data_IF_413607398211
#
_entry.id   IF_413607398211
#
_cell.length_a   1.000
_cell.length_b   1.000
_cell.length_c   1.000
_cell.angle_alpha   90.00
_cell.angle_beta   90.00
_cell.angle_gamma   90.00
#
_symmetry.space_group_name_H-M   'P 1'
#
loop_
_entity.id
_entity.type
_entity.pdbx_description
1 polymer ?
#
# COMPACT_ATOMS: atom_id res chain seq x y z
N UNK A 1 18.91 -2.29 1.57
CA UNK A 1 19.51 -3.05 2.41
C UNK A 1 20.01 -3.11 3.89
N UNK A 2 21.37 -2.16 3.83
CA UNK A 2 22.43 -1.83 4.99
C UNK A 2 21.08 -0.84 6.09
N UNK A 3 20.62 -0.27 5.43
CA UNK A 3 20.00 0.51 6.54
C UNK A 3 18.83 0.16 7.09
N UNK A 4 18.59 -1.26 6.56
CA UNK A 4 17.69 -2.32 7.29
C UNK A 4 18.01 -3.00 8.48
N UNK A 5 19.12 -3.61 7.96
CA UNK A 5 19.87 -4.40 8.34
C UNK A 5 20.48 -3.46 10.07
N UNK A 6 20.64 -1.90 9.89
CA UNK A 6 21.57 -1.15 10.87
C UNK A 6 19.91 -0.85 11.77
N UNK A 7 19.22 -0.94 11.34
CA UNK A 7 17.77 -0.50 12.04
C UNK A 7 17.21 -1.97 12.80
N UNK A 8 17.70 -3.20 12.49
CA UNK A 8 17.41 -4.12 12.95
C UNK A 8 18.26 -4.41 14.07
N UNK A 9 19.62 -4.15 14.08
CA UNK A 9 20.50 -4.21 15.29
C UNK A 9 20.25 -3.26 16.53
N UNK A 10 18.99 -1.80 15.93
CA UNK A 10 19.28 -0.71 17.14
C UNK A 10 17.99 -1.80 17.65
N UNK A 11 16.73 -1.76 16.71
CA UNK A 11 15.62 -2.70 17.72
C UNK A 11 15.83 -3.81 18.51
N UNK A 12 16.76 -4.74 18.18
CA UNK A 12 17.42 -5.52 19.02
C UNK A 12 18.42 -4.99 20.22
N UNK A 13 19.03 -3.98 20.51
CA UNK A 13 19.59 -3.61 21.26
C UNK A 13 18.34 -2.70 22.00
N UNK A 14 17.82 -2.07 21.51
CA UNK A 14 16.52 -1.43 22.47
C UNK A 14 15.76 -2.46 22.99
N UNK A 15 15.24 -3.97 22.50
CA UNK A 15 14.84 -4.97 23.14
C UNK A 15 15.72 -5.65 24.44
N UNK A 16 17.33 -5.84 24.16
CA UNK A 16 18.05 -6.01 25.39
C UNK A 16 17.85 -5.28 26.31
N UNK A 17 18.30 -3.76 25.95
CA UNK A 17 18.10 -2.68 27.56
C UNK A 17 16.45 -2.68 27.93
N UNK A 18 15.43 -3.07 27.10
CA UNK A 18 14.22 -2.94 28.05
C UNK A 18 13.90 -4.17 28.25
N UNK A 19 14.31 -5.24 28.27
CA UNK A 19 14.06 -6.54 29.12
C UNK A 19 15.25 -6.34 30.06
N UNK A 20 16.49 -5.74 30.16
CA UNK A 20 17.65 -5.34 31.21
C UNK A 20 16.75 -4.31 32.29
N UNK A 21 16.06 -3.12 31.74
CA UNK A 21 15.70 -2.37 33.11
C UNK A 21 14.08 -3.02 33.48
N UNK A 22 13.49 -4.52 33.28
CA UNK A 22 12.72 -4.57 33.88
C UNK A 22 12.87 -5.55 34.77
N UNK A 23 14.47 -6.49 34.26
CA UNK A 23 15.34 -7.45 35.81
C UNK A 23 15.49 -6.49 36.41
N UNK A 24 16.05 -5.07 36.56
CA UNK A 24 16.88 -4.37 37.38
C UNK A 24 16.07 -4.32 38.77
N UNK A 25 14.74 -3.96 38.44
CA UNK A 25 13.87 -3.68 39.54
C UNK A 25 13.75 -4.81 40.56
N UNK A 26 14.44 -6.23 40.56
CA UNK A 26 13.75 -7.53 41.38
C UNK A 26 15.58 -7.99 41.99
N UNK A 27 16.22 -7.28 42.02
CA UNK A 27 17.40 -8.05 42.67
C UNK A 27 18.77 -6.97 43.10
N UNK A 28 19.65 -7.75 43.90
CA UNK A 28 20.94 -7.72 44.58
C UNK A 28 21.63 -6.62 43.88
N UNK A 29 22.24 -5.35 45.04
CA UNK A 29 23.59 -4.69 44.67
C UNK A 29 24.49 -5.25 43.72
N UNK A 30 24.85 -6.14 43.28
CA UNK A 30 25.48 -6.74 42.86
C UNK A 30 25.08 -6.92 41.08
N UNK A 31 23.61 -7.19 40.96
CA UNK A 31 23.21 -7.45 39.70
C UNK A 31 22.82 -5.97 39.35
N UNK A 32 22.50 -5.08 40.59
CA UNK A 32 22.24 -3.68 39.52
C UNK A 32 23.42 -2.81 39.17
N UNK A 33 24.98 -3.31 40.18
CA UNK A 33 25.43 -2.82 39.08
C UNK A 33 25.87 -3.39 38.10
N UNK A 34 25.69 -4.84 37.44
CA UNK A 34 26.04 -5.54 36.32
C UNK A 34 24.97 -4.85 35.22
N UNK A 35 23.64 -4.62 36.37
CA UNK A 35 22.52 -3.88 35.04
C UNK A 35 23.05 -2.33 34.99
N UNK A 36 23.74 -1.72 35.62
CA UNK A 36 24.35 -0.16 35.46
C UNK A 36 25.29 -0.32 33.97
N UNK A 37 26.07 -1.14 34.50
CA UNK A 37 27.29 -1.59 33.43
C UNK A 37 26.70 -1.72 32.07
N UNK A 38 26.03 -2.83 31.93
CA UNK A 38 25.32 -3.22 30.63
C UNK A 38 23.79 -2.40 29.90
N UNK A 39 23.89 -1.32 30.41
CA UNK A 39 22.90 -0.34 30.02
C UNK A 39 23.94 0.96 29.48
N UNK A 40 25.00 1.05 30.30
CA UNK A 40 26.12 2.14 29.56
C UNK A 40 26.43 1.41 28.22
N UNK A 41 27.24 0.02 28.52
CA UNK A 41 27.64 -0.14 27.54
C UNK A 41 26.36 -0.30 25.95
N UNK A 42 25.28 -0.33 26.45
CA UNK A 42 24.37 -0.70 25.00
C UNK A 42 23.53 1.16 24.97
N UNK A 43 24.09 1.47 25.98
CA UNK A 43 23.56 3.38 25.18
C UNK A 43 25.28 3.46 24.49
N UNK A 44 26.23 3.30 24.48
CA UNK A 44 27.38 3.19 23.52
C UNK A 44 26.89 2.54 22.11
N UNK A 45 26.29 1.01 22.49
CA UNK A 45 25.84 0.76 21.15
C UNK A 45 24.98 1.52 20.12
N UNK A 46 24.16 2.11 21.24
CA UNK A 46 22.90 2.36 20.20
C UNK A 46 23.35 3.97 19.88
N UNK A 47 24.24 4.62 20.68
CA UNK A 47 25.10 5.98 19.87
C UNK A 47 26.09 5.29 18.68
N UNK A 48 26.32 4.35 18.73
CA UNK A 48 27.22 4.18 17.28
C UNK A 48 26.12 3.50 16.57
N UNK A 49 25.21 3.13 16.56
CA UNK A 49 24.06 2.51 15.49
C UNK A 49 23.39 3.54 15.34
N UNK A 50 22.76 5.01 16.11
CA UNK A 50 22.34 6.35 15.69
C UNK A 50 23.61 6.67 14.55
N UNK A 51 24.61 6.93 15.19
CA UNK A 51 25.60 7.78 14.25
C UNK A 51 25.86 7.13 12.89
N UNK A 52 25.59 5.54 12.56
CA UNK A 52 25.77 4.92 11.35
C UNK A 52 24.61 5.31 10.78
N UNK A 53 23.22 5.36 10.91
CA UNK A 53 22.17 5.75 10.45
C UNK A 53 22.17 6.96 9.78
N UNK A 54 22.63 8.35 10.75
CA UNK A 54 22.87 9.80 10.90
C UNK A 54 23.06 9.61 9.59
N UNK A 55 24.86 9.20 9.00
CA UNK A 55 25.96 9.03 8.27
C UNK A 55 25.42 8.25 6.81
N UNK A 56 24.69 7.24 6.92
CA UNK A 56 23.72 6.75 5.80
C UNK A 56 22.80 7.21 5.52
N UNK A 57 22.64 8.56 6.21
CA UNK A 57 21.14 9.28 5.48
C UNK A 57 21.82 10.42 4.98
N UNK A 58 22.88 11.01 5.69
CA UNK A 58 23.61 12.00 4.77
C UNK A 58 24.11 12.09 3.56
N UNK A 59 24.91 10.62 4.02
CA UNK A 59 25.19 10.26 2.18
C UNK A 59 23.79 9.81 1.07
N UNK A 60 22.35 10.05 1.83
CA UNK A 60 21.58 9.99 0.71
C UNK A 60 20.69 11.79 0.57
N UNK A 61 21.07 12.17 1.41
CA UNK A 61 20.99 13.86 1.21
C UNK A 61 21.97 14.45 0.09
N UNK A 62 23.31 14.09 -0.10
CA UNK A 62 24.33 14.38 -0.98
C UNK A 62 23.99 13.62 -2.54
N UNK A 63 23.58 12.74 -2.15
CA UNK A 63 23.40 12.33 -3.01
C UNK A 63 21.83 12.54 -4.45
N UNK A 64 21.00 12.89 -3.38
CA UNK A 64 19.71 14.04 -3.59
C UNK A 64 20.44 15.03 -4.65
N UNK A 65 21.07 16.00 -3.90
CA UNK A 65 22.10 17.34 -3.83
C UNK A 65 22.67 17.10 -4.92
N UNK A 66 23.26 16.50 -5.51
CA UNK A 66 24.06 15.91 -6.98
C UNK A 66 23.66 15.37 -7.67
N UNK A 67 22.33 14.83 -7.93
CA UNK A 67 21.68 14.77 -9.02
C UNK A 67 20.53 15.95 -9.48
N UNK A 68 20.25 17.19 -8.31
CA UNK A 68 19.76 17.91 -8.73
C UNK A 68 20.53 18.99 -8.95
N UNK A 69 21.80 19.28 -8.83
CA UNK A 69 23.05 20.05 -9.48
C UNK A 69 23.26 19.36 -10.15
N UNK A 70 23.19 18.21 -11.29
CA UNK A 70 23.61 18.05 -12.68
C UNK A 70 22.39 18.07 -13.76
N UNK A 71 21.51 19.24 -12.91
CA UNK A 71 20.42 19.57 -14.08
C UNK A 71 19.82 20.99 -14.12
N UNK A 72 20.95 21.96 -15.20
CA UNK A 72 20.88 23.32 -15.76
C UNK A 72 20.80 24.10 -14.74
N UNK A 73 21.59 25.15 -14.51
CA UNK A 73 21.61 26.76 -13.90
C UNK A 73 20.33 27.25 -15.01
N UNK A 74 20.41 28.52 -13.14
CA UNK A 74 19.51 29.42 -13.17
C UNK A 74 18.47 29.76 -11.79
N UNK A 75 18.72 29.99 -10.99
CA UNK A 75 18.35 31.29 -10.02
C UNK A 75 19.86 31.60 -9.17
N UNK A 76 19.50 32.45 -9.03
CA UNK A 76 20.70 33.65 -7.96
C UNK A 76 20.22 33.34 -6.71
N UNK A 77 21.47 33.66 -5.71
CA UNK A 77 21.32 33.22 -4.33
C UNK A 77 20.72 34.21 -3.35
N UNK A 78 19.50 34.38 -2.58
CA UNK A 78 19.79 35.12 -1.22
C UNK A 78 18.90 34.10 -0.19
N UNK A 79 19.75 34.25 0.77
CA UNK A 79 19.27 33.88 2.25
C UNK A 79 18.07 32.69 2.31
N UNK A 80 18.81 31.54 2.93
CA UNK A 80 18.02 30.45 4.11
C UNK A 80 16.62 30.24 4.32
N UNK A 81 16.06 29.70 3.54
CA UNK A 81 15.07 29.03 3.74
C UNK A 81 14.85 27.68 2.80
N UNK A 82 14.69 26.75 2.99
CA UNK A 82 14.88 25.42 1.79
C UNK A 82 12.85 25.12 1.95
N UNK A 83 12.45 26.18 1.14
CA UNK A 83 11.18 25.93 0.67
C UNK A 83 10.96 25.01 -0.35
N UNK A 84 9.86 23.85 0.14
CA UNK A 84 9.83 22.56 -0.55
C UNK A 84 8.19 22.77 -1.48
N UNK A 85 8.42 23.86 -2.05
CA UNK A 85 6.98 24.49 -3.02
C UNK A 85 7.43 24.42 -4.54
N UNK A 86 8.90 23.49 -4.56
CA UNK A 86 9.27 23.63 -6.55
C UNK A 86 8.45 22.56 -6.65
N UNK A 87 7.66 21.80 -6.22
CA UNK A 87 6.21 20.72 -6.82
C UNK A 87 5.25 21.52 -7.60
N UNK A 88 4.76 22.27 -7.08
CA UNK A 88 3.59 23.12 -7.47
C UNK A 88 3.50 23.76 -8.57
N UNK A 89 4.91 24.28 -9.19
CA UNK A 89 5.06 24.90 -10.94
C UNK A 89 4.91 23.91 -11.95
N UNK A 90 4.93 22.80 -11.57
CA UNK A 90 4.99 22.21 -13.29
C UNK A 90 3.43 21.52 -13.32
N UNK A 91 2.63 21.56 -12.39
CA UNK A 91 1.12 20.95 -12.35
C UNK A 91 -0.27 22.37 -12.17
N UNK A 92 0.74 23.56 -13.03
CA UNK A 92 -0.12 24.49 -13.10
C UNK A 92 -0.67 25.19 -14.33
N UNK A 93 -1.02 23.82 -15.21
CA UNK A 93 -1.99 23.96 -16.36
C UNK A 93 -2.71 23.13 -16.77
N UNK A 94 -3.98 23.66 -16.33
CA UNK A 94 -5.06 23.29 -17.23
C UNK A 94 -6.57 24.42 -16.11
N UNK A 95 -7.32 25.49 -16.98
CA UNK A 95 -8.11 25.91 -16.65
C UNK A 95 -9.39 25.30 -16.68
N UNK A 96 -10.39 25.04 -15.54
CA UNK A 96 -11.67 25.29 -15.48
C UNK A 96 -12.14 25.66 -14.47
N UNK A 97 -13.01 27.31 -14.04
CA UNK A 97 -13.95 27.85 -13.75
C UNK A 97 -14.99 26.75 -12.91
N UNK A 98 -15.49 26.71 -12.10
CA UNK A 98 -16.88 26.97 -11.75
C UNK A 98 -16.77 26.59 -10.20
N UNK A 99 -17.28 28.05 -9.50
CA UNK A 99 -18.23 27.53 -7.99
C UNK A 99 -19.05 26.01 -7.99
N UNK A 100 -19.24 25.50 -6.69
CA UNK A 100 -19.42 24.63 -6.06
C UNK A 100 -18.88 24.88 -4.32
N UNK A 101 -19.21 25.54 -3.59
CA UNK A 101 -18.68 25.42 -2.05
C UNK A 101 -20.33 24.64 -1.66
N UNK A 102 -19.97 22.88 -1.53
CA UNK A 102 -20.47 22.97 -0.32
C UNK A 102 -20.46 22.33 1.23
N UNK A 103 -21.04 23.66 1.84
CA UNK A 103 -21.35 24.08 3.08
C UNK A 103 -21.97 22.46 3.90
N UNK A 104 -20.60 21.51 4.68
CA UNK A 104 -20.96 20.42 5.60
C UNK A 104 -20.98 21.06 6.87
N UNK A 105 -21.95 21.38 7.66
CA UNK A 105 -22.19 21.82 9.16
C UNK A 105 -21.72 20.34 10.06
N UNK A 106 -20.62 20.95 10.62
CA UNK A 106 -20.36 20.12 12.00
C UNK A 106 -21.13 20.01 12.73
N UNK A 107 -22.39 18.34 12.81
CA UNK A 107 -22.33 18.18 14.28
C UNK A 107 -21.83 18.52 15.75
N UNK A 108 -22.59 19.43 16.97
CA UNK A 108 -22.16 20.07 17.76
C UNK A 108 -21.06 18.61 19.03
N UNK A 109 -19.98 18.80 19.67
CA UNK A 109 -19.34 18.34 20.26
C UNK A 109 -20.17 17.63 21.75
N UNK A 110 -20.41 16.42 22.13
CA UNK A 110 -20.50 15.65 22.87
C UNK A 110 -18.96 15.81 23.88
N UNK A 111 -18.91 16.01 25.11
CA UNK A 111 -17.84 15.76 26.12
C UNK A 111 -16.64 15.01 26.04
N UNK A 112 -15.35 15.28 26.07
CA UNK A 112 -14.98 14.22 25.45
C UNK A 112 -14.17 13.34 26.88
N UNK A 113 -14.23 12.11 27.11
CA UNK A 113 -13.04 11.83 28.40
C UNK A 113 -11.55 12.34 28.71
N UNK A 114 -10.98 12.64 29.45
CA UNK A 114 -9.51 12.67 29.94
C UNK A 114 -8.67 11.33 29.11
N UNK A 115 -7.63 11.69 28.98
CA UNK A 115 -6.84 10.89 28.41
C UNK A 115 -6.10 9.77 29.80
N UNK A 116 -6.30 8.93 29.66
CA UNK A 116 -5.73 7.68 30.75
C UNK A 116 -4.33 7.89 30.32
N UNK A 117 -3.57 7.72 31.36
CA UNK A 117 -1.55 7.65 31.60
C UNK A 117 -0.92 6.82 30.72
N UNK A 118 -1.81 6.04 30.22
CA UNK A 118 -0.75 4.98 29.34
C UNK A 118 -1.10 5.93 27.85
N UNK A 119 -1.40 6.54 27.10
CA UNK A 119 -1.40 6.92 25.56
C UNK A 119 -0.47 8.28 26.54
N UNK A 120 -0.33 9.04 27.58
CA UNK A 120 0.59 9.96 27.12
C UNK A 120 2.57 9.11 26.91
N UNK A 121 2.18 8.00 28.44
CA UNK A 121 3.75 7.66 28.27
C UNK A 121 4.61 7.03 26.71
N UNK A 122 3.45 6.12 25.82
CA UNK A 122 4.41 5.93 24.57
C UNK A 122 4.34 7.18 24.02
N UNK A 123 3.81 7.79 24.16
CA UNK A 123 3.36 9.29 22.73
C UNK A 123 4.93 10.17 23.69
N UNK A 124 5.21 10.50 24.74
CA UNK A 124 6.45 10.71 24.97
C UNK A 124 7.52 10.12 24.86
N UNK A 125 7.51 8.58 24.93
CA UNK A 125 8.30 7.59 24.61
C UNK A 125 9.20 7.93 22.71
N UNK A 126 7.94 8.09 22.46
CA UNK A 126 8.40 8.21 20.67
C UNK A 126 8.60 9.66 20.85
N UNK A 127 8.61 10.87 21.33
CA UNK A 127 7.92 12.47 21.15
C UNK A 127 10.20 12.05 21.67
N UNK A 128 10.30 11.68 22.70
CA UNK A 128 11.84 12.16 22.94
C UNK A 128 12.65 10.77 22.54
N UNK A 129 12.27 9.81 21.73
CA UNK A 129 13.17 8.95 20.89
C UNK A 129 13.28 9.02 19.38
N UNK A 130 13.89 10.35 18.84
CA UNK A 130 14.22 10.58 17.23
C UNK A 130 14.12 9.58 16.34
N UNK A 131 14.88 8.26 16.99
CA UNK A 131 15.07 7.43 15.85
C UNK A 131 13.86 6.80 15.52
N UNK A 132 13.04 6.61 16.66
CA UNK A 132 11.62 5.73 16.62
C UNK A 132 10.47 6.93 15.59
N UNK A 133 10.42 8.50 16.47
CA UNK A 133 10.13 9.36 15.47
C UNK A 133 10.10 8.98 14.23
N UNK A 134 11.55 8.87 13.46
CA UNK A 134 11.99 8.60 12.18
C UNK A 134 11.45 7.59 11.73
N UNK A 135 11.57 6.81 12.41
CA UNK A 135 11.09 5.06 11.83
C UNK A 135 9.68 5.19 11.74
N UNK A 136 8.95 5.85 12.48
CA UNK A 136 6.91 6.02 12.50
C UNK A 136 7.03 7.07 10.50
N UNK A 137 7.76 8.13 10.83
CA UNK A 137 7.89 8.85 9.62
C UNK A 137 8.08 8.02 8.23
N UNK A 138 9.27 7.48 8.31
CA UNK A 138 9.59 6.87 7.30
C UNK A 138 8.48 5.68 6.78
N UNK A 139 7.29 4.90 7.91
CA UNK A 139 6.34 3.67 7.44
C UNK A 139 5.33 4.47 6.75
N UNK A 140 5.16 6.06 7.42
CA UNK A 140 4.12 6.67 7.51
C UNK A 140 4.57 7.30 5.68
N UNK A 141 5.55 7.99 5.45
CA UNK A 141 5.91 8.43 4.18
C UNK A 141 4.64 9.30 3.98
N UNK A 142 4.17 9.93 2.92
CA UNK A 142 3.55 11.12 3.00
C UNK A 142 2.36 10.82 3.34
N UNK A 143 1.83 10.25 4.12
CA UNK A 143 0.34 10.00 4.65
C UNK A 143 -0.26 10.51 5.51
N UNK A 144 -1.07 11.35 5.60
CA UNK A 144 -1.70 11.73 6.66
C UNK A 144 -2.23 10.68 8.06
N UNK A 145 -1.71 11.42 9.17
CA UNK A 145 -1.45 11.10 9.97
C UNK A 145 -2.43 11.84 11.29
N UNK A 146 -3.34 11.25 12.13
CA UNK A 146 -4.08 11.64 13.29
C UNK A 146 -3.08 12.03 14.22
N UNK A 147 -3.27 13.45 15.04
CA UNK A 147 -2.32 13.67 15.73
C UNK A 147 -2.61 15.25 16.61
N UNK A 148 -4.04 14.55 17.40
CA UNK A 148 -4.71 15.42 18.19
C UNK A 148 -5.29 14.54 19.34
N UNK A 149 -5.79 15.32 20.29
CA UNK A 149 -6.39 14.98 21.62
C UNK A 149 -5.32 13.70 21.90
N UNK A 150 -3.76 13.56 22.38
CA UNK A 150 -3.07 12.69 22.68
C UNK A 150 -2.62 11.63 21.62
N UNK A 151 -3.14 11.69 20.78
CA UNK A 151 -3.28 10.42 19.76
C UNK A 151 -2.13 10.65 18.91
N UNK A 152 -1.32 9.66 18.43
CA UNK A 152 -0.34 9.96 16.83
C UNK A 152 -0.58 8.71 16.33
N UNK A 153 -1.60 8.12 15.49
CA UNK A 153 -2.14 7.37 14.60
C UNK A 153 -1.56 7.53 13.04
N UNK A 154 -0.97 6.65 12.08
CA UNK A 154 -1.58 6.55 11.14
C UNK A 154 -2.93 6.07 10.62
N UNK A 155 -3.94 7.25 11.14
CA UNK A 155 -4.99 6.99 10.61
C UNK A 155 -5.85 8.53 9.91
N UNK A 156 -6.51 8.50 9.46
CA UNK A 156 -7.24 9.25 8.49
C UNK A 156 -8.83 9.37 8.58
N UNK A 157 -9.36 10.16 8.70
CA UNK A 157 -10.39 10.12 8.51
C UNK A 157 -10.68 10.51 7.10
N UNK A 158 -11.42 9.52 6.12
CA UNK A 158 -11.64 9.93 4.70
C UNK A 158 -12.69 10.60 5.00
N UNK A 159 -13.89 10.17 5.31
CA UNK A 159 -15.31 11.12 5.83
C UNK A 159 -15.86 10.99 7.20
N UNK A 160 -16.49 11.50 7.84
CA UNK A 160 -16.51 11.55 9.27
C UNK A 160 -17.05 10.35 9.81
N UNK A 161 -17.33 9.05 8.73
CA UNK A 161 -18.22 8.01 9.41
C UNK A 161 -17.09 6.76 8.41
N UNK A 162 -16.04 6.93 7.79
CA UNK A 162 -15.13 6.25 7.11
C UNK A 162 -13.83 6.50 7.22
N UNK A 163 -12.61 5.48 8.21
CA UNK A 163 -11.63 5.68 8.87
C UNK A 163 -11.09 4.39 7.50
N UNK A 164 -9.18 5.20 7.11
CA UNK A 164 -8.22 4.64 6.77
C UNK A 164 -7.05 4.59 7.84
N UNK A 165 -6.81 3.50 7.88
CA UNK A 165 -5.76 3.29 8.59
C UNK A 165 -4.55 2.18 8.49
N UNK A 166 -3.49 2.31 8.77
CA UNK A 166 -2.11 1.48 9.21
C UNK A 166 -2.76 0.50 10.33
N UNK A 167 -2.15 -0.81 9.97
CA UNK A 167 -1.96 -1.89 11.19
C UNK A 167 -1.98 -1.50 12.63
N UNK A 168 -2.80 -2.28 13.01
CA UNK A 168 -2.94 -2.36 14.41
C UNK A 168 -1.62 -3.27 15.04
N UNK A 169 -0.45 -3.03 15.09
CA UNK A 169 0.66 -3.67 15.59
C UNK A 169 0.86 -3.92 16.92
N UNK A 170 0.76 -5.41 17.38
CA UNK A 170 1.77 -5.36 18.97
C UNK A 170 3.15 -5.50 18.43
N UNK A 171 3.72 -6.13 20.25
CA UNK A 171 4.74 -6.43 19.72
C UNK A 171 5.91 -5.35 19.80
N UNK A 172 6.78 -5.70 18.83
CA UNK A 172 7.58 -4.70 18.64
C UNK A 172 7.60 -3.63 17.15
N UNK A 173 6.19 -4.01 16.47
CA UNK A 173 5.66 -3.40 15.22
C UNK A 173 5.24 -2.40 15.72
N UNK A 174 4.70 -1.91 16.85
CA UNK A 174 3.82 -0.66 17.83
C UNK A 174 4.61 0.07 17.40
N UNK A 175 5.97 -0.20 17.76
CA UNK A 175 7.34 1.01 17.74
C UNK A 175 7.15 1.78 16.59
N UNK A 176 6.88 1.59 15.61
CA UNK A 176 6.94 2.14 14.23
C UNK A 176 5.64 2.19 13.61
N UNK A 177 4.79 1.12 13.70
CA UNK A 177 2.90 1.22 13.32
C UNK A 177 2.10 1.98 14.48
N UNK A 178 0.90 1.39 14.54
CA UNK A 178 0.03 2.05 15.21
C UNK A 178 -0.01 1.13 17.12
N UNK A 179 0.24 1.55 17.54
CA UNK A 179 -0.02 0.32 18.55
C UNK A 179 -1.58 -0.05 18.65
N UNK A 180 -1.75 -1.18 18.83
CA UNK A 180 -3.11 -1.52 18.85
C UNK A 180 -3.87 -1.24 20.05
N UNK A 181 -3.33 -0.99 21.62
CA UNK A 181 -4.13 -0.58 22.54
C UNK A 181 -4.15 1.43 22.32
N UNK A 182 -3.48 1.50 21.73
CA UNK A 182 -3.77 2.86 21.44
C UNK A 182 -4.71 3.34 20.38
N UNK A 183 -5.15 2.29 19.54
CA UNK A 183 -5.80 2.41 18.44
C UNK A 183 -7.42 1.85 18.92
N UNK A 184 -7.35 0.97 19.87
CA UNK A 184 -8.97 0.09 21.23
C UNK A 184 -8.67 1.52 21.63
N UNK A 185 -7.73 2.21 22.72
CA UNK A 185 -8.40 3.65 23.43
C UNK A 185 -9.28 4.65 22.21
N UNK A 186 -8.71 4.38 21.19
CA UNK A 186 -8.90 5.75 20.24
C UNK A 186 -10.03 5.45 19.94
N UNK A 187 -10.37 4.39 19.20
CA UNK A 187 -12.00 3.80 18.87
C UNK A 187 -13.05 4.20 19.77
N UNK A 188 -12.76 3.59 21.30
CA UNK A 188 -13.81 3.37 22.34
C UNK A 188 -13.88 4.99 22.71
N UNK A 189 -12.80 6.23 23.21
CA UNK A 189 -13.27 7.16 23.09
C UNK A 189 -13.53 7.70 22.24
N UNK A 190 -13.50 7.58 20.94
CA UNK A 190 -13.99 8.92 19.60
C UNK A 190 -15.51 8.26 19.23
N UNK A 191 -15.54 6.90 19.16
CA UNK A 191 -16.41 6.53 18.59
C UNK A 191 -17.51 5.56 19.61
N UNK A 192 -17.34 5.49 21.16
CA UNK A 192 -18.11 4.52 22.04
C UNK A 192 -18.57 3.17 21.61
N UNK A 193 -18.11 2.36 20.59
CA UNK A 193 -18.29 1.17 20.29
C UNK A 193 -19.37 1.38 18.89
N UNK A 194 -19.42 2.34 18.28
CA UNK A 194 -20.08 2.67 16.99
C UNK A 194 -19.29 2.77 15.99
N UNK A 195 -18.37 1.94 16.11
CA UNK A 195 -17.53 0.91 14.87
C UNK A 195 -17.07 -0.42 14.46
N UNK A 196 -16.63 -0.38 12.95
CA UNK A 196 -16.34 -1.66 12.70
C UNK A 196 -15.30 -1.93 11.86
N UNK A 197 -14.20 -2.72 12.36
CA UNK A 197 -12.79 -2.84 11.78
C UNK A 197 -12.91 -3.67 10.58
N UNK A 198 -12.43 -3.49 9.66
CA UNK A 198 -12.14 -4.66 8.31
C UNK A 198 -10.46 -4.43 7.92
N UNK A 199 -10.16 -5.99 8.25
CA UNK A 199 -9.00 -6.48 8.00
C UNK A 199 -8.66 -7.15 6.93
N UNK A 200 -7.92 -6.26 5.87
CA UNK A 200 -7.92 -7.01 4.33
C UNK A 200 -6.42 -7.29 4.65
N UNK A 201 -5.63 -7.70 5.67
CA UNK A 201 -4.32 -8.51 5.52
C UNK A 201 -4.79 -10.02 5.50
N UNK A 202 -4.40 -10.75 4.35
CA UNK A 202 -3.99 -12.36 3.82
C UNK A 202 -3.25 -12.61 5.28
N UNK A 203 -1.96 -11.73 5.53
CA UNK A 203 -1.05 -12.27 5.74
C UNK A 203 -0.69 -11.94 7.58
N UNK A 204 -2.01 -11.22 7.96
CA UNK A 204 -1.81 -10.98 9.77
C UNK A 204 -3.60 -11.00 9.73
N UNK A 205 -4.01 -12.33 10.37
CA UNK A 205 -5.17 -12.63 11.66
C UNK A 205 -4.81 -12.79 12.64
N UNK A 206 -3.91 -12.23 13.47
CA UNK A 206 -3.48 -12.35 13.97
C UNK A 206 -3.96 -11.70 15.97
N UNK A 207 -4.29 -10.78 15.49
CA UNK A 207 -5.08 -9.94 16.55
C UNK A 207 -6.71 -9.92 16.31
N UNK A 208 -7.34 -10.45 15.53
CA UNK A 208 -8.98 -10.72 14.94
C UNK A 208 -9.29 -11.90 15.78
N UNK A 209 -8.83 -11.86 17.56
CA UNK A 209 -9.74 -12.19 18.16
C UNK A 209 -11.00 -11.50 19.36
N UNK A 210 -11.76 -12.60 20.00
CA UNK A 210 -12.84 -11.70 20.31
C UNK A 210 -12.48 -10.78 21.93
N UNK A 211 -10.96 -10.97 21.94
CA UNK A 211 -10.43 -10.66 23.22
C UNK A 211 -9.69 -8.84 22.96
N UNK A 212 -9.93 -8.31 21.63
CA UNK A 212 -9.57 -7.14 21.10
C UNK A 212 -10.88 -6.68 20.46
N UNK A 213 -10.96 -5.26 20.31
CA UNK A 213 -11.59 -4.10 19.85
C UNK A 213 -13.15 -5.08 20.23
N UNK A 214 -13.38 -5.43 21.44
CA UNK A 214 -14.94 -5.92 21.46
C UNK A 214 -15.44 -7.04 20.93
N UNK A 215 -14.69 -7.37 19.68
CA UNK A 215 -14.84 -8.59 18.65
C UNK A 215 -15.62 -7.62 17.21
N UNK A 216 -15.21 -6.59 17.15
CA UNK A 216 -16.15 -5.55 16.19
C UNK A 216 -15.27 -5.14 14.95
N UNK A 217 -14.65 -6.81 14.67
CA UNK A 217 -14.03 -6.80 13.40
C UNK A 217 -14.42 -7.95 12.15
N UNK A 218 -14.17 -7.77 10.83
CA UNK A 218 -14.32 -9.15 9.88
C UNK A 218 -12.89 -8.63 9.03
N UNK A 219 -13.07 -10.02 8.19
CA UNK A 219 -12.12 -9.78 7.64
C UNK A 219 -12.58 -9.78 5.96
N UNK A 220 -11.66 -9.02 5.19
CA UNK A 220 -11.55 -9.39 3.60
C UNK A 220 -10.09 -9.63 3.15
N UNK A 221 -9.75 -10.14 3.30
CA UNK A 221 -7.97 -10.58 3.07
C UNK A 221 -7.87 -10.52 1.57
N UNK A 222 -6.84 -10.07 0.37
CA UNK A 222 -6.28 -10.39 -0.36
C UNK A 222 -4.77 -9.76 0.08
N UNK A 223 -3.70 -10.59 -1.08
CA UNK A 223 -2.26 -10.55 -0.94
C UNK A 223 -1.79 -9.29 -0.99
N UNK A 224 -1.04 -8.61 -0.74
CA UNK A 224 -0.05 -7.39 -0.80
C UNK A 224 0.27 -7.01 -1.56
N UNK A 225 -0.20 -5.63 -2.36
CA UNK A 225 0.43 -5.42 -3.72
C UNK A 225 -0.32 -6.03 -5.15
N UNK A 226 -1.51 -7.01 -4.67
CA UNK A 226 -1.96 -7.68 -5.21
C UNK A 226 -3.63 -6.82 -5.70
N UNK A 227 -4.43 -7.23 -6.69
CA UNK A 227 -5.50 -6.89 -6.51
C UNK A 227 -6.81 -7.88 -5.81
N UNK A 228 -8.04 -7.49 -5.53
CA UNK A 228 -8.86 -7.91 -4.43
C UNK A 228 -9.40 -9.46 -5.37
N UNK A 229 -8.64 -10.64 -5.28
CA UNK A 229 -9.26 -11.41 -6.12
C UNK A 229 -9.84 -12.93 -4.58
N UNK A 230 -11.26 -13.01 -4.67
CA UNK A 230 -12.02 -13.07 -6.29
C UNK A 230 -12.84 -11.58 -5.97
N UNK A 231 -12.91 -10.53 -7.25
CA UNK A 231 -14.31 -9.85 -7.32
C UNK A 231 -15.12 -9.61 -6.57
N UNK A 232 -15.76 -10.75 -6.40
CA UNK A 232 -16.63 -10.40 -5.40
C UNK A 232 -16.34 -10.44 -3.89
N UNK A 233 -15.12 -10.27 -3.42
CA UNK A 233 -14.84 -9.74 -1.73
C UNK A 233 -15.36 -8.21 -2.37
N UNK A 234 -15.18 -7.78 -3.28
CA UNK A 234 -15.19 -5.83 -3.10
C UNK A 234 -16.89 -5.71 -2.96
N UNK A 235 -17.25 -6.90 -3.81
CA UNK A 235 -19.00 -6.66 -3.12
C UNK A 235 -19.46 -6.80 -2.23
N UNK A 236 -18.93 -7.76 -1.81
CA UNK A 236 -19.34 -8.57 -0.11
C UNK A 236 -19.15 -7.52 0.89
N UNK A 237 -17.49 -6.83 1.04
CA UNK A 237 -16.84 -5.51 1.77
C UNK A 237 -18.11 -5.09 1.81
N UNK A 238 -18.73 -4.61 0.08
CA UNK A 238 -19.64 -2.93 0.48
C UNK A 238 -21.02 -3.59 0.98
N UNK A 239 -21.54 -4.73 0.76
CA UNK A 239 -22.61 -4.73 1.60
C UNK A 239 -22.64 -4.75 2.68
N UNK A 240 -21.48 -5.47 3.31
CA UNK A 240 -21.49 -5.25 4.51
C UNK A 240 -21.30 -4.47 5.61
N UNK A 241 -20.08 -3.36 4.78
CA UNK A 241 -20.34 -1.81 4.94
C UNK A 241 -21.40 -0.94 4.79
N UNK A 242 -21.94 -0.99 3.78
CA UNK A 242 -22.99 0.13 3.93
C UNK A 242 -24.02 -0.72 4.76
N UNK A 243 -24.49 -1.87 5.30
CA UNK A 243 -25.61 -2.14 5.84
C UNK A 243 -25.11 -1.53 7.72
N UNK A 244 -23.64 -2.01 7.70
CA UNK A 244 -23.83 -1.30 9.09
C UNK A 244 -23.60 -0.12 9.25
N UNK A 245 -23.20 1.15 8.41
CA UNK A 245 -23.36 2.21 8.25
C UNK A 245 -25.14 2.48 8.48
N UNK A 246 -25.56 2.05 8.06
CA UNK A 246 -27.25 1.90 7.62
C UNK A 246 -27.53 1.62 9.74
N UNK A 247 -27.22 0.99 10.14
CA UNK A 247 -27.64 0.28 11.31
C UNK A 247 -27.94 1.59 12.37
N UNK A 248 -26.98 2.15 11.83
CA UNK A 248 -26.58 3.32 13.32
C UNK A 248 -25.77 4.95 12.41
N UNK A 249 -26.64 6.16 12.73
CA UNK A 249 -26.24 7.11 12.34
C UNK A 249 -24.55 7.40 12.62
N UNK A 250 -24.35 6.95 13.84
CA UNK A 250 -22.82 7.31 14.69
C UNK A 250 -22.38 6.24 14.21
N UNK A 251 -22.65 4.59 13.31
CA UNK A 251 -21.52 3.83 12.74
C UNK A 251 -20.36 4.56 12.41
N UNK A 252 -19.40 3.85 12.41
CA UNK A 252 -17.96 4.04 11.82
C UNK A 252 -17.13 3.00 11.26
N UNK A 253 -17.08 3.49 9.68
CA UNK A 253 -16.14 2.05 9.26
C UNK A 253 -14.88 1.92 9.30
N UNK A 254 -13.64 1.01 9.55
CA UNK A 254 -12.83 1.63 10.12
C UNK A 254 -11.77 0.53 9.66
N UNK A 255 -11.46 0.79 7.90
CA UNK A 255 -10.39 -0.14 7.05
C UNK A 255 -9.09 0.13 7.48
N UNK A 256 -8.65 -0.91 7.49
CA UNK A 256 -7.02 -0.87 7.49
C UNK A 256 -6.35 -2.31 6.19
N UNK A 257 -5.27 -2.42 5.98
CA UNK A 257 -4.16 -3.19 5.57
C UNK A 257 -2.71 -2.65 6.39
N UNK A 258 -1.67 -3.34 5.93
CA UNK A 258 -0.72 -2.92 6.47
C UNK A 258 -0.12 -1.86 6.60
N UNK A 259 0.00 -0.88 5.31
CA UNK A 259 0.62 0.38 5.19
C UNK A 259 -0.91 1.85 5.22
N UNK A 260 -2.36 0.66 5.23
CA UNK A 260 -3.53 1.64 4.95
C UNK A 260 -3.52 2.59 3.69
N UNK A 261 -3.03 1.75 2.63
CA UNK A 261 -2.66 2.63 1.12
C UNK A 261 -3.40 1.91 0.13
N UNK A 262 -2.97 0.98 -0.71
CA UNK A 262 -3.39 0.31 -2.24
C UNK A 262 -4.74 -0.60 -1.17
N UNK A 263 -3.78 -1.93 -0.90
CA UNK A 263 -5.41 -2.62 -0.34
C UNK A 263 -6.51 -1.67 0.36
N UNK A 264 -6.07 -0.96 1.11
CA UNK A 264 -7.09 0.04 2.02
C UNK A 264 -8.16 0.89 0.98
N UNK A 265 -7.33 1.69 0.02
CA UNK A 265 -7.60 2.49 -1.13
C UNK A 265 -8.91 2.15 -2.15
N UNK A 266 -8.55 0.33 -2.26
CA UNK A 266 -8.77 -0.11 -3.38
C UNK A 266 -10.80 -0.30 -2.81
N UNK A 267 -10.69 -0.53 -2.09
CA UNK A 267 -12.28 -0.93 -0.66
C UNK A 267 -12.61 0.16 -0.35
N UNK A 268 -11.85 1.68 -0.13
CA UNK A 268 -12.24 2.78 0.44
C UNK A 268 -12.80 3.10 -0.81
N UNK A 269 -12.32 3.50 -1.89
CA UNK A 269 -12.52 3.74 -2.98
C UNK A 269 -14.13 3.29 -3.81
N UNK A 270 -13.66 2.08 -3.11
CA UNK A 270 -15.45 1.36 -4.04
C UNK A 270 -16.57 1.71 -3.18
N UNK A 271 -16.20 1.40 -1.62
CA UNK A 271 -17.32 1.64 -0.55
C UNK A 271 -17.99 3.57 -0.81
N UNK A 272 -17.09 4.49 -1.04
CA UNK A 272 -16.84 5.91 -1.61
C UNK A 272 -17.65 6.29 -2.70
N UNK A 273 -17.96 5.47 -3.59
CA UNK A 273 -18.58 5.32 -4.69
C UNK A 273 -19.96 4.85 -4.67
N UNK A 274 -20.12 3.67 -3.54
CA UNK A 274 -21.21 3.28 -3.15
C UNK A 274 -22.33 4.29 -2.01
N UNK A 275 -21.48 4.92 -1.75
CA UNK A 275 -22.31 5.99 -0.32
C UNK A 275 -22.67 7.11 -0.85
N UNK A 276 -21.96 7.79 -1.74
CA UNK A 276 -21.85 8.96 -2.32
C UNK A 276 -22.18 9.10 -3.83
N UNK A 277 -23.31 8.29 -4.77
CA UNK A 277 -23.05 7.92 -6.41
C UNK A 277 -23.56 9.60 -6.85
N UNK A 278 -23.44 11.06 -6.19
CA UNK A 278 -23.67 11.94 -6.91
C UNK A 278 -22.71 12.81 -6.81
N UNK A 279 -21.76 12.52 -5.85
CA UNK A 279 -20.46 13.86 -5.44
C UNK A 279 -19.08 12.73 -6.01
N UNK A 280 -19.33 11.17 -6.26
CA UNK A 280 -18.48 10.40 -6.35
C UNK A 280 -19.03 9.48 -7.37
N UNK A 281 -19.25 10.40 -8.81
CA UNK A 281 -19.52 9.71 -10.47
C UNK A 281 -19.17 8.37 -10.48
N UNK A 282 -17.89 8.46 -10.35
CA UNK A 282 -17.34 6.92 -11.22
C UNK A 282 -15.85 7.21 -10.37
N UNK A 283 -15.03 5.81 -10.91
CA UNK A 283 -14.18 4.83 -10.54
C UNK A 283 -12.80 6.32 -10.58
N UNK A 284 -12.77 7.46 -10.99
CA UNK A 284 -11.56 8.15 -10.50
C UNK A 284 -11.48 8.98 -10.33
N UNK A 285 -12.81 9.41 -9.82
CA UNK A 285 -13.36 10.60 -8.69
C UNK A 285 -13.05 9.93 -7.08
N UNK A 286 -13.75 8.51 -6.85
CA UNK A 286 -13.54 7.66 -5.81
C UNK A 286 -11.73 7.46 -5.66
N UNK A 287 -11.13 7.11 -6.64
CA UNK A 287 -9.69 6.86 -6.69
C UNK A 287 -8.90 8.41 -5.89
N UNK A 288 -9.42 9.44 -6.59
CA UNK A 288 -8.69 10.75 -6.75
C UNK A 288 -9.53 11.23 -4.99
N UNK A 289 -10.25 11.33 -4.30
CA UNK A 289 -10.99 11.72 -3.34
C UNK A 289 -10.65 10.61 -2.21
N UNK A 290 -10.19 9.66 -2.41
CA UNK A 290 -9.38 8.58 -1.28
C UNK A 290 -7.92 8.82 -1.05
N UNK A 291 -7.21 9.66 -2.20
CA UNK A 291 -5.83 9.62 -2.80
C UNK A 291 -5.55 10.76 -1.97
N UNK A 292 -6.16 11.96 -2.25
CA UNK A 292 -5.97 13.38 -1.59
C UNK A 292 -6.25 13.34 -0.28
N UNK A 293 -7.52 12.77 0.63
CA UNK A 293 -7.89 12.49 1.73
C UNK A 293 -6.83 11.50 2.76
N UNK A 294 -6.27 10.50 2.06
CA UNK A 294 -5.11 9.81 2.54
C UNK A 294 -3.69 10.56 2.71
N UNK A 295 -3.37 10.88 1.27
CA UNK A 295 -2.09 11.28 1.13
C UNK A 295 -1.78 12.86 0.83
N UNK A 296 -0.65 13.24 1.53
CA UNK A 296 -0.26 14.49 0.68
C UNK A 296 -0.25 14.77 -0.70
N UNK A 297 0.37 14.08 -1.24
CA UNK A 297 0.56 13.81 -2.58
C UNK A 297 -0.32 13.50 -3.77
N UNK A 298 -1.66 12.99 -3.09
CA UNK A 298 -2.88 12.51 -3.69
C UNK A 298 -2.77 11.03 -3.97
N UNK A 299 -1.42 10.71 -4.14
CA UNK A 299 -0.73 9.15 -4.44
C UNK A 299 -1.80 7.92 -3.57
N UNK A 300 -2.67 8.13 -3.68
CA UNK A 300 -3.59 6.39 -2.61
C UNK A 300 -3.00 5.27 -3.46
N UNK A 301 -3.72 4.83 -4.02
CA UNK A 301 -3.93 3.40 -4.92
C UNK A 301 -3.12 3.90 -6.02
N UNK A 302 -2.02 3.25 -6.06
CA UNK A 302 -1.17 3.60 -7.68
C UNK A 302 -0.52 2.55 -8.21
N UNK A 303 -1.11 0.81 -7.63
CA UNK A 303 -0.59 0.04 -8.72
C UNK A 303 -1.76 -0.51 -9.25
N UNK A 304 -1.65 -0.36 -10.76
CA UNK A 304 -2.45 -0.39 -11.84
C UNK A 304 -3.40 -1.21 -11.83
N UNK A 305 -2.93 -2.39 -11.24
CA UNK A 305 -4.14 -3.77 -11.38
C UNK A 305 -5.04 -3.04 -10.13
N UNK A 306 -4.89 -3.11 -9.09
CA UNK A 306 -5.43 -2.46 -7.90
C UNK A 306 -6.53 -0.75 -8.52
N UNK A 307 -6.10 -0.15 -9.11
CA UNK A 307 -6.76 1.11 -9.95
C UNK A 307 -7.89 0.30 -10.95
N UNK A 308 -7.58 -0.93 -11.79
CA UNK A 308 -8.59 -1.63 -12.54
C UNK A 308 -9.54 -2.10 -11.76
N UNK A 309 -9.90 -2.67 -10.80
CA UNK A 309 -10.39 -3.33 -9.72
C UNK A 309 -11.29 -1.95 -9.34
N UNK A 310 -10.92 -1.27 -8.98
CA UNK A 310 -12.24 0.27 -8.79
C UNK A 310 -13.05 0.57 -9.91
N UNK A 311 -12.35 0.72 -11.10
CA UNK A 311 -13.14 0.59 -12.56
C UNK A 311 -14.11 -0.14 -12.49
N UNK A 312 -13.28 -1.85 -12.29
CA UNK A 312 -14.17 -2.99 -12.42
C UNK A 312 -15.40 -2.98 -11.71
N UNK A 313 -15.18 -2.31 -10.46
CA UNK A 313 -16.51 -2.25 -9.47
C UNK A 313 -17.76 -0.62 -10.00
N UNK A 314 -17.07 -0.09 -10.77
CA UNK A 314 -17.66 0.75 -10.99
C UNK A 314 -18.49 0.55 -12.12
N UNK A 315 -18.21 -0.11 -13.01
CA UNK A 315 -18.63 -0.63 -14.01
C UNK A 315 -19.71 -1.88 -13.92
N UNK A 316 -19.35 -2.27 -12.65
CA UNK A 316 -20.62 -3.36 -12.07
C UNK A 316 -22.05 -2.76 -11.54
N UNK A 317 -21.62 -1.72 -11.21
CA UNK A 317 -22.19 -0.57 -10.46
C UNK A 317 -23.37 -0.14 -11.63
N UNK A 318 -22.69 0.44 -12.67
CA UNK A 318 -23.40 0.99 -13.84
C UNK A 318 -24.24 -0.02 -14.88
N UNK A 319 -23.39 -1.19 -15.36
CA UNK A 319 -23.80 -2.08 -16.02
C UNK A 319 -24.39 -3.26 -15.38
N UNK A 320 -24.30 -3.10 -14.16
CA UNK A 320 -24.91 -4.78 -13.94
C UNK A 320 -25.62 -4.75 -12.19
N UNK A 321 -26.62 -2.72 -12.24
CA UNK A 321 -27.13 -2.85 -10.98
C UNK A 321 -25.87 -2.93 -9.62
N UNK A 322 -25.03 -3.25 -9.71
CA UNK A 322 -23.87 -3.80 -8.28
C UNK A 322 -24.27 -4.62 -8.12
N UNK A 323 -24.75 -6.19 -9.12
CA UNK A 323 -24.55 -7.48 -8.85
C UNK A 323 -23.51 -7.77 -9.75
N UNK A 324 -22.86 -8.77 -9.24
CA UNK A 324 -21.79 -9.58 -10.10
C UNK A 324 -22.34 -10.18 -11.99
N UNK A 325 -21.39 -9.38 -12.52
CA UNK A 325 -21.60 -10.03 -13.81
C UNK A 325 -21.79 -11.45 -14.23
N UNK A 326 -22.12 -12.22 -14.94
CA UNK A 326 -22.49 -13.56 -15.52
C UNK A 326 -20.87 -13.76 -15.68
N UNK A 327 -20.97 -15.17 -15.16
CA UNK A 327 -19.66 -15.68 -15.30
C UNK A 327 -19.36 -16.06 -16.93
N UNK A 328 -17.91 -15.55 -16.93
CA UNK A 328 -17.72 -15.66 -18.91
C UNK A 328 -16.35 -16.46 -19.12
N UNK A 329 -16.46 -17.65 -18.93
CA UNK A 329 -15.13 -18.46 -19.44
C UNK A 329 -14.76 -17.78 -20.90
N UNK A 330 -13.77 -17.76 -21.08
CA UNK A 330 -13.13 -16.78 -22.33
C UNK A 330 -11.69 -17.97 -22.50
N UNK A 331 -11.47 -18.10 -24.04
CA UNK A 331 -10.33 -18.78 -24.29
C UNK A 331 -9.10 -17.56 -24.80
N UNK A 332 -7.75 -17.87 -24.38
CA UNK A 332 -6.42 -17.69 -24.62
C UNK A 332 -5.88 -17.47 -26.00
N UNK A 333 -6.15 -16.59 -27.25
CA UNK A 333 -5.42 -17.21 -28.53
C UNK A 333 -4.31 -16.34 -28.58
N UNK A 334 -3.85 -15.66 -28.33
CA UNK A 334 -2.51 -14.83 -28.47
C UNK A 334 -2.13 -13.75 -27.26
N UNK A 335 -0.80 -13.54 -27.21
CA UNK A 335 0.04 -12.85 -26.38
C UNK A 335 0.69 -12.14 -27.15
N UNK A 336 1.05 -10.75 -27.27
CA UNK A 336 1.86 -10.08 -28.07
C UNK A 336 2.84 -9.19 -26.81
N UNK A 337 3.93 -9.06 -27.03
CA UNK A 337 4.71 -8.32 -26.23
C UNK A 337 5.72 -7.10 -26.99
N UNK A 338 5.03 -6.21 -27.28
CA UNK A 338 5.78 -5.36 -27.79
C UNK A 338 6.91 -4.35 -27.13
N UNK A 339 7.85 -5.20 -27.47
CA UNK A 339 9.19 -4.45 -27.18
C UNK A 339 10.57 -5.45 -27.15
N UNK A 340 11.53 -5.44 -27.56
CA UNK A 340 12.82 -6.16 -27.07
C UNK A 340 13.28 -5.68 -25.98
N UNK A 341 12.87 -6.58 -24.77
CA UNK A 341 13.04 -6.83 -23.70
C UNK A 341 14.86 -7.33 -23.75
N UNK A 342 15.65 -6.00 -23.09
CA UNK A 342 17.16 -6.80 -23.39
C UNK A 342 17.36 -7.56 -22.66
N UNK A 343 17.13 -9.12 -23.30
CA UNK A 343 17.68 -10.13 -22.78
C UNK A 343 19.39 -10.07 -22.38
N UNK A 344 19.75 -10.00 -21.03
CA UNK A 344 21.59 -10.27 -20.96
C UNK A 344 21.37 -11.69 -21.18
N UNK A 345 22.18 -12.38 -22.27
CA UNK A 345 22.37 -13.37 -22.49
C UNK A 345 20.84 -14.52 -23.33
N UNK A 346 21.17 -15.15 -23.35
CA UNK A 346 20.43 -16.42 -23.96
C UNK A 346 19.40 -16.65 -22.96
N UNK A 347 18.59 -15.90 -22.72
CA UNK A 347 17.63 -15.60 -21.59
C UNK A 347 15.75 -15.69 -21.96
N UNK A 348 15.51 -17.19 -22.57
CA UNK A 348 13.86 -16.74 -22.55
C UNK A 348 12.58 -16.17 -21.85
N UNK A 349 12.24 -15.61 -21.78
CA UNK A 349 10.95 -14.78 -21.38
C UNK A 349 9.82 -15.96 -21.50
N UNK A 350 9.01 -16.01 -20.43
CA UNK A 350 8.07 -16.98 -20.56
C UNK A 350 6.72 -16.27 -19.24
N UNK A 351 5.56 -16.18 -19.49
CA UNK A 351 4.36 -16.22 -18.50
C UNK A 351 3.82 -17.38 -17.66
N UNK A 352 3.47 -16.49 -16.69
CA UNK A 352 2.35 -17.84 -15.74
C UNK A 352 1.17 -16.76 -15.70
N UNK A 353 0.13 -17.90 -15.92
CA UNK A 353 -1.33 -17.38 -15.86
C UNK A 353 -1.77 -18.27 -14.21
N UNK A 354 -2.22 -17.37 -13.06
CA UNK A 354 -2.85 -17.92 -11.99
C UNK A 354 -4.41 -17.76 -12.59
N UNK A 355 -5.37 -18.94 -11.81
CA UNK A 355 -6.58 -18.24 -12.45
C UNK A 355 -7.68 -18.52 -10.80
N UNK A 356 -8.22 -17.76 -10.50
CA UNK A 356 -8.70 -17.40 -9.14
C UNK A 356 -7.33 -17.49 -7.49
N UNK A 357 -6.10 -17.33 -8.01
CA UNK A 357 -5.07 -17.89 -7.44
C UNK A 357 -4.11 -19.14 -7.45
N UNK A 358 -5.28 -20.04 -8.19
CA UNK A 358 -4.45 -21.16 -8.33
C UNK A 358 -3.86 -21.11 -10.10
N UNK A 359 -2.40 -21.69 -10.38
CA UNK A 359 -1.33 -21.29 -11.02
C UNK A 359 -2.07 -22.60 -12.33
N UNK A 360 -2.48 -22.04 -12.83
CA UNK A 360 -3.07 -22.72 -14.67
C UNK A 360 -2.71 -22.85 -15.92
N UNK A 361 -1.74 -21.97 -16.31
CA UNK A 361 -0.73 -21.81 -17.06
C UNK A 361 0.89 -21.86 -16.73
N UNK A 362 1.48 -22.50 -17.50
CA UNK A 362 2.75 -22.08 -17.83
C UNK A 362 3.51 -22.20 -19.29
N UNK A 363 4.09 -21.13 -19.71
CA UNK A 363 4.28 -20.86 -20.94
C UNK A 363 5.81 -22.10 -21.19
N UNK A 364 6.31 -22.54 -20.33
CA UNK A 364 7.46 -23.18 -20.91
C UNK A 364 7.20 -24.34 -20.96
N UNK A 365 5.75 -24.87 -20.45
CA UNK A 365 5.05 -26.45 -20.80
C UNK A 365 4.57 -26.65 -22.03
N UNK A 366 3.81 -25.62 -22.50
CA UNK A 366 3.69 -25.24 -23.78
C UNK A 366 4.33 -24.60 -24.94
N UNK A 367 5.40 -23.85 -24.68
CA UNK A 367 6.05 -23.31 -26.29
C UNK A 367 7.83 -24.13 -26.35
N UNK A 368 7.30 -25.51 -26.79
CA UNK A 368 8.89 -26.28 -26.45
C UNK A 368 9.83 -25.88 -27.57
N UNK A 369 8.77 -24.80 -28.43
CA UNK A 369 10.45 -24.47 -29.74
C UNK A 369 10.57 -23.11 -29.76
N UNK A 370 10.33 -23.01 -28.45
CA UNK A 370 10.92 -21.37 -28.17
C UNK A 370 10.09 -20.39 -28.58
N UNK A 371 10.16 -18.95 -28.14
CA UNK A 371 9.49 -17.57 -28.66
C UNK A 371 9.69 -17.13 -30.36
N UNK A 372 8.43 -17.40 -30.80
CA UNK A 372 8.41 -16.55 -32.23
C UNK A 372 8.96 -15.06 -32.16
N UNK A 373 9.20 -14.66 -32.68
CA UNK A 373 10.14 -12.77 -32.76
C UNK A 373 9.95 -12.25 -33.60
N UNK A 374 9.23 -11.30 -33.53
CA UNK A 374 9.18 -10.44 -34.33
C UNK A 374 10.27 -8.75 -34.51
N UNK A 375 10.58 -8.19 -35.45
CA UNK A 375 11.46 -7.35 -35.09
C UNK A 375 11.01 -6.30 -34.27
N UNK A 376 9.84 -5.81 -33.70
CA UNK A 376 9.63 -5.40 -32.46
C UNK A 376 9.16 -6.09 -31.17
N UNK A 377 9.22 -7.04 -31.13
CA UNK A 377 9.35 -7.66 -29.96
C UNK A 377 8.80 -9.56 -30.19
N UNK A 378 8.04 -9.87 -29.28
CA UNK A 378 7.98 -11.43 -29.18
C UNK A 378 6.15 -11.73 -29.27
N UNK A 379 6.11 -13.24 -29.52
CA UNK A 379 4.61 -13.14 -29.32
C UNK A 379 4.18 -15.03 -28.54
N UNK A 380 3.43 -15.59 -28.24
CA UNK A 380 2.98 -16.40 -28.12
C UNK A 380 1.78 -16.79 -28.78
N UNK A 381 1.60 -17.97 -29.46
CA UNK A 381 -0.07 -18.05 -30.21
C UNK A 381 0.27 -19.47 -29.95
N UNK A 382 -1.15 -19.62 -29.39
CA UNK A 382 -1.62 -21.12 -28.90
C UNK A 382 -2.20 -21.93 -30.01
N UNK A 383 -1.34 -23.02 -30.16
CA UNK A 383 -2.40 -24.04 -31.08
C UNK A 383 -3.56 -24.44 -30.23
N UNK A 384 -3.44 -24.89 -29.02
CA UNK A 384 -4.87 -25.43 -28.77
C UNK A 384 -5.25 -24.27 -27.54
N UNK A 385 -6.10 -23.45 -27.70
CA UNK A 385 -6.57 -22.32 -27.25
C UNK A 385 -7.05 -23.07 -25.47
N UNK A 386 -6.04 -22.46 -24.22
CA UNK A 386 -6.71 -22.38 -23.06
C UNK A 386 -8.28 -21.56 -22.54
N UNK A 387 -9.16 -22.30 -22.20
CA UNK A 387 -10.28 -22.23 -21.54
C UNK A 387 -9.92 -21.25 -20.35
N UNK A 388 -9.75 -20.17 -19.98
CA UNK A 388 -9.56 -19.48 -18.48
C UNK A 388 -10.89 -18.37 -17.98
N UNK A 389 -11.37 -18.10 -16.95
CA UNK A 389 -12.46 -17.82 -16.37
C UNK A 389 -12.30 -17.36 -14.67
N UNK A 390 -12.66 -16.04 -14.27
CA UNK A 390 -13.26 -15.25 -13.17
C UNK A 390 -11.54 -14.28 -13.16
N UNK A 391 -10.69 -14.20 -12.44
CA UNK A 391 -10.09 -13.54 -11.81
C UNK A 391 -8.72 -14.33 -12.64
N UNK A 392 -7.82 -13.09 -13.29
CA UNK A 392 -6.93 -13.75 -13.61
C UNK A 392 -5.56 -12.98 -13.27
N UNK A 393 -4.22 -13.39 -13.03
CA UNK A 393 -2.64 -12.76 -12.97
C UNK A 393 -2.40 -13.13 -14.15
N UNK A 394 -1.71 -12.55 -15.12
CA UNK A 394 -0.37 -12.92 -16.02
C UNK A 394 0.79 -12.14 -15.19
N UNK A 395 1.63 -13.18 -15.24
CA UNK A 395 2.90 -12.69 -14.70
C UNK A 395 4.18 -12.93 -15.65
N UNK A 396 5.08 -11.86 -16.36
CA UNK A 396 6.01 -12.14 -16.87
C UNK A 396 7.53 -12.51 -16.00
N UNK A 397 8.10 -13.50 -16.87
CA UNK A 397 9.61 -13.90 -16.12
C UNK A 397 10.46 -13.78 -16.82
N UNK A 398 11.91 -13.23 -16.77
CA UNK A 398 13.07 -13.81 -17.32
C UNK A 398 13.76 -14.76 -16.46
N UNK A 399 14.17 -16.20 -17.33
CA UNK A 399 14.64 -16.85 -16.90
C UNK A 399 16.86 -16.46 -16.98
N UNK A 400 17.03 -15.87 -15.49
CA UNK A 400 18.83 -16.20 -15.30
C UNK A 400 19.06 -17.39 -15.03
N UNK A 401 20.31 -17.38 -15.40
CA UNK A 401 21.26 -18.37 -14.91
C UNK A 401 21.34 -19.45 -13.91
N UNK A 402 21.17 -18.85 -12.56
CA UNK A 402 20.61 -18.63 -11.29
C UNK A 402 19.22 -18.37 -10.40
N UNK A 403 18.76 -17.53 -11.06
CA UNK A 403 17.15 -17.60 -10.65
C UNK A 403 15.84 -17.12 -11.66
N UNK A 404 15.02 -17.15 -11.51
CA UNK A 404 13.87 -16.35 -12.58
C UNK A 404 13.61 -15.15 -11.85
N UNK A 405 13.96 -13.77 -12.35
CA UNK A 405 13.16 -12.53 -12.57
C UNK A 405 11.86 -12.57 -12.48
N UNK A 406 10.93 -11.77 -11.79
CA UNK A 406 9.60 -11.14 -12.28
C UNK A 406 9.81 -10.02 -12.34
N UNK A 407 9.63 -10.27 -13.92
CA UNK A 407 9.54 -8.68 -15.10
C UNK A 407 8.46 -7.26 -14.58
N UNK A 408 7.02 -8.12 -14.87
CA UNK A 408 6.18 -7.32 -14.57
C UNK A 408 4.56 -8.25 -14.34
N UNK A 409 3.89 -7.89 -14.11
CA UNK A 409 2.59 -8.35 -13.90
C UNK A 409 1.31 -7.72 -14.32
N UNK A 410 0.33 -8.32 -14.48
CA UNK A 410 -1.24 -7.38 -14.44
C UNK A 410 -2.18 -8.49 -14.03
N UNK A 411 -3.74 -8.04 -13.87
CA UNK A 411 -4.43 -8.80 -12.87
C UNK A 411 -5.91 -8.32 -14.39
N UNK A 412 -6.53 -8.79 -14.59
CA UNK A 412 -8.26 -9.06 -15.37
C UNK A 412 -9.04 -9.73 -14.83
N UNK A 413 -9.98 -9.51 -14.99
CA UNK A 413 -11.50 -10.70 -14.43
C UNK A 413 -12.29 -10.63 -16.15
N UNK A 414 -12.01 -12.18 -16.56
CA UNK A 414 -12.63 -12.43 -17.79
C UNK A 414 -14.50 -12.03 -18.05
N UNK A 415 -15.03 -11.76 -17.09
CA UNK A 415 -15.96 -10.69 -17.03
C UNK A 415 -16.23 -9.56 -17.31
N UNK A 416 -15.28 -8.95 -17.21
CA UNK A 416 -15.34 -7.42 -16.98
C UNK A 416 -14.00 -6.66 -18.45
N UNK A 417 -13.16 -7.80 -18.67
CA UNK A 417 -12.34 -7.42 -19.73
C UNK A 417 -13.13 -7.74 -21.25
N UNK A 418 -12.53 -6.98 -21.99
CA UNK A 418 -13.04 -7.53 -23.66
C UNK A 418 -12.06 -8.42 -24.14
N UNK A 419 -12.14 -8.99 -25.56
CA UNK A 419 -11.66 -9.54 -25.96
C UNK A 419 -10.34 -9.60 -26.65
N UNK A 420 -10.06 -7.93 -26.54
CA UNK A 420 -8.37 -7.19 -26.44
C UNK A 420 -8.33 -6.20 -25.43
N UNK A 421 -7.27 -7.03 -24.91
CA UNK A 421 -6.40 -6.13 -23.94
C UNK A 421 -5.31 -5.20 -24.37
N UNK A 422 -4.70 -4.16 -23.61
CA UNK A 422 -3.49 -3.82 -24.21
C UNK A 422 -3.37 -3.17 -22.81
N UNK A 423 -1.96 -3.55 -22.53
CA UNK A 423 -1.31 -3.31 -21.28
C UNK A 423 -0.03 -2.45 -21.54
N UNK A 424 0.20 -1.23 -21.50
CA UNK A 424 1.70 -0.50 -21.84
C UNK A 424 2.17 0.33 -20.63
N UNK A 425 3.44 -0.08 -20.28
CA UNK A 425 4.39 0.45 -19.45
C UNK A 425 4.40 2.21 -19.21
N UNK A 426 3.94 2.63 -20.31
CA UNK A 426 4.37 4.11 -21.05
C UNK A 426 2.98 4.54 -20.15
N UNK A 427 1.36 4.12 -20.15
CA UNK A 427 0.42 4.42 -20.01
C UNK A 427 -0.04 3.80 -18.62
N UNK A 428 0.88 3.40 -17.93
CA UNK A 428 1.07 3.09 -16.38
C UNK A 428 -0.12 2.12 -16.14
N UNK A 429 -0.28 0.84 -16.82
CA UNK A 429 -1.11 -0.38 -16.80
C UNK A 429 -0.64 -1.46 -16.60
N UNK A 430 1.31 -1.38 -16.81
CA UNK A 430 1.31 -3.02 -16.17
C UNK A 430 1.62 -2.59 -14.56
N UNK A 431 2.13 -3.79 -13.65
CA UNK A 431 2.38 -3.92 -12.03
C UNK A 431 3.68 -4.39 -12.17
N UNK A 432 4.47 -4.42 -10.93
CA UNK A 432 5.88 -4.78 -10.74
C UNK A 432 6.68 -3.23 -10.63
N UNK A 433 7.66 -3.58 -10.02
CA UNK A 433 9.05 -2.61 -9.73
C UNK A 433 9.90 -2.69 -11.36
N UNK A 434 10.11 -2.19 -12.12
CA UNK A 434 10.82 -2.09 -12.97
C UNK A 434 12.26 -1.91 -12.45
N UNK A 435 13.03 -3.17 -12.59
CA UNK A 435 14.68 -3.43 -11.97
C UNK A 435 15.39 -2.12 -12.46
N UNK A 436 15.43 -1.06 -12.20
CA UNK A 436 16.50 -0.05 -12.32
C UNK A 436 18.24 -1.08 -12.47
N UNK A 437 18.40 -2.07 -13.91
CA UNK A 437 19.93 -1.94 -14.15
C UNK A 437 20.71 -1.39 -14.06
N UNK A 438 21.71 -1.71 -13.47
CA UNK A 438 23.35 -1.01 -13.44
C UNK A 438 23.58 0.38 -14.56
N UNK A 439 22.79 0.04 -15.83
CA UNK A 439 22.63 0.41 -16.78
C UNK A 439 21.81 1.18 -17.35
N UNK A 440 20.94 1.69 -16.56
CA UNK A 440 19.28 2.31 -16.74
C UNK A 440 18.73 1.09 -17.70
N UNK A 441 17.00 1.50 -17.18
CA UNK A 441 15.82 1.05 -17.20
C UNK A 441 16.11 -0.56 -18.27
N UNK A 442 15.72 -1.58 -17.22
CA UNK A 442 15.73 -2.84 -17.66
C UNK A 442 14.45 -2.88 -19.31
N UNK A 443 13.88 -2.39 -18.95
CA UNK A 443 12.97 -2.63 -20.11
C UNK A 443 12.73 -1.35 -21.22
N UNK A 444 12.51 -1.47 -22.16
CA UNK A 444 12.24 -0.46 -22.93
C UNK A 444 10.65 0.33 -22.14
N UNK A 445 11.15 1.58 -22.99
CA UNK A 445 9.68 3.02 -22.29
C UNK A 445 8.77 2.97 -22.83
N UNK A 446 8.78 1.92 -24.33
CA UNK A 446 7.59 1.53 -25.04
C UNK A 446 6.24 0.11 -24.69
N UNK A 447 7.89 -0.53 -23.87
CA UNK A 447 7.05 -1.87 -23.56
C UNK A 447 5.60 -2.32 -23.26
N UNK A 448 5.00 -2.99 -23.98
CA UNK A 448 3.17 -2.57 -24.23
C UNK A 448 3.06 -4.72 -24.59
N UNK A 449 2.21 -5.44 -23.53
CA UNK A 449 1.33 -6.11 -23.69
C UNK A 449 0.16 -6.35 -24.42
N UNK A 450 -0.37 -7.04 -25.49
CA UNK A 450 -1.53 -7.26 -25.85
C UNK A 450 -1.91 -8.91 -25.84
N UNK A 451 -3.25 -8.87 -25.20
CA UNK A 451 -3.52 -10.16 -24.51
C UNK A 451 -5.00 -10.12 -25.90
N UNK A 452 -4.98 -11.59 -26.27
CA UNK A 452 -6.38 -11.39 -27.07
C UNK A 452 -6.97 -12.93 -26.87
N UNK A 453 -8.02 -12.80 -26.81
CA UNK A 453 -9.26 -13.68 -26.06
C UNK A 453 -10.15 -13.79 -27.40
N UNK A 454 -10.75 -15.27 -27.39
CA UNK A 454 -11.76 -15.86 -28.68
C UNK A 454 -12.85 -16.62 -27.38
N UNK A 455 -14.10 -16.10 -28.30
CA UNK A 455 -15.32 -16.54 -27.32
C UNK A 455 -15.43 -18.23 -27.45
#
# INVERSE_FOLDING_TARGET
>A
MKQICTMMRVMRVIQEYTKMKNTASETCLSTTMMCIRGAREMEEELGAAKKQLEDLMLDQVEFFSYSLENVGNGINTAAGQIDLNIIDEILSEDSFDSDDAVFFRVAEEDPVPKPTEIGSSLAVLVSQNSALAMMRSKVSQLKRRYKMDGFDLDLTYITPRLIAMGFPAWGTEKYYRNPIDQVELFLESKHGGHYRIYNLCSERPEYDSPKRFQGKFKRFPFDDHNAPCPISLVIDFIRDATSFLEEDAKNVVVVHCKAGKGRTGVMVSCLLRSLDPIGIPDAKEALRVFGNARTYNGLGVTIPSQCRYVYYYDRIVRDFGGQLPPSRPIKLYQIIVDSSIKSCGQVDVYFTVEENGVMKIDSRHLFHGGLKRDPKGFFFLFEEEPTLQGDLRFTFHQRHRLFNEELFYFWINTSLCSNYERFSLKDRELDGRLSKGKDGDTFCKDLAVNVIFVD
#
